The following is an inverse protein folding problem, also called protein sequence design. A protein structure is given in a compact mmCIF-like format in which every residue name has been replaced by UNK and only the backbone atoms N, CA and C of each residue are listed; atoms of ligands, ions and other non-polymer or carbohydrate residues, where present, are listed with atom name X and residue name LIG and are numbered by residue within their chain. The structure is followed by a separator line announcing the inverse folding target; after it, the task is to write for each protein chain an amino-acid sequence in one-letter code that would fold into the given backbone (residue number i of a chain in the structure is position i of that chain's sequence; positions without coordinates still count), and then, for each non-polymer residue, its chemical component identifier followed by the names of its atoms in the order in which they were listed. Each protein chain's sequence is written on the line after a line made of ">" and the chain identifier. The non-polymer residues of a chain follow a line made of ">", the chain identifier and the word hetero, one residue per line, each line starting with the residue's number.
data_IF_556970912941
#
_entry.id   IF_556970912941
#
_cell.length_a   1.000
_cell.length_b   1.000
_cell.length_c   1.000
_cell.angle_alpha   90.00
_cell.angle_beta   90.00
_cell.angle_gamma   90.00
#
_symmetry.space_group_name_H-M   'P 1'
#
loop_
_entity.id
_entity.type
_entity.pdbx_description
1 polymer ?
#
# COMPACT_ATOMS: atom_id res chain seq x y z
N UNK A 1 -0.68 -12.40 4.74
CA UNK A 1 -0.66 -11.04 5.29
C UNK A 1 -1.74 -10.66 4.79
N UNK A 2 -3.15 -9.52 5.09
CA UNK A 2 -4.43 -9.79 4.96
C UNK A 2 -4.29 -8.34 4.76
N UNK A 3 -4.48 -7.12 3.63
CA UNK A 3 -4.85 -5.96 3.23
C UNK A 3 -5.88 -5.71 2.94
N UNK A 4 -6.72 -4.19 3.20
CA UNK A 4 -7.84 -3.71 2.73
C UNK A 4 -7.71 -2.08 1.81
N UNK A 5 -7.50 -2.18 0.82
CA UNK A 5 -7.05 -0.56 0.50
C UNK A 5 -8.39 -0.39 0.27
N UNK A 6 -7.98 0.89 0.88
CA UNK A 6 -9.57 1.91 1.43
C UNK A 6 -9.62 2.70 0.91
N UNK A 7 -10.37 4.17 -0.16
CA UNK A 7 -10.56 5.57 -0.24
C UNK A 7 -12.02 5.56 0.70
N UNK A 8 -12.25 7.08 0.30
CA UNK A 8 -13.24 7.41 0.59
C UNK A 8 -13.40 8.81 0.46
N UNK A 9 -14.97 9.34 -0.22
CA UNK A 9 -15.56 10.47 -0.92
C UNK A 9 -16.32 11.20 0.25
N UNK A 10 -16.09 12.63 0.03
CA UNK A 10 -16.84 12.88 1.11
C UNK A 10 -17.64 14.48 0.63
N UNK A 11 -18.71 14.98 1.88
CA UNK A 11 -18.94 16.86 1.04
C UNK A 11 -18.05 17.51 1.50
N UNK A 12 -16.83 17.15 1.88
CA UNK A 12 -15.72 18.22 2.49
C UNK A 12 -14.48 17.90 2.73
N UNK A 13 -13.65 18.97 3.27
CA UNK A 13 -12.29 18.41 4.21
C UNK A 13 -12.47 18.57 5.55
N UNK A 14 -13.30 18.74 6.73
CA UNK A 14 -13.35 18.82 7.99
C UNK A 14 -14.66 17.72 8.29
N UNK A 15 -13.97 16.37 9.06
CA UNK A 15 -15.51 15.74 9.93
C UNK A 15 -15.99 16.49 11.21
N UNK A 16 -14.75 17.58 11.65
CA UNK A 16 -15.16 17.83 12.49
C UNK A 16 -16.03 19.09 12.55
N UNK A 17 -16.64 19.78 11.32
CA UNK A 17 -17.10 20.76 11.30
C UNK A 17 -18.53 20.60 10.20
N UNK A 18 -18.66 19.11 10.41
CA UNK A 18 -19.77 18.40 9.80
C UNK A 18 -19.80 17.87 8.80
N UNK A 19 -18.92 17.99 8.26
CA UNK A 19 -18.57 16.76 6.60
C UNK A 19 -18.38 15.26 7.09
N UNK A 20 -19.63 14.78 6.12
CA UNK A 20 -20.05 13.08 6.01
C UNK A 20 -19.51 12.55 4.57
N UNK A 21 -18.92 11.26 5.16
CA UNK A 21 -18.33 10.19 4.19
C UNK A 21 -19.74 9.72 3.16
N UNK A 22 -19.73 10.00 1.94
CA UNK A 22 -20.92 9.68 0.53
C UNK A 22 -20.34 8.44 -0.05
N UNK A 23 -18.91 7.93 0.35
CA UNK A 23 -19.31 6.96 -0.75
C UNK A 23 -17.72 5.88 0.13
N UNK A 24 -17.38 4.96 -0.17
CA UNK A 24 -16.47 3.86 0.86
C UNK A 24 -16.21 3.04 -0.44
N UNK A 25 -14.39 2.93 -1.12
CA UNK A 25 -14.43 1.86 -2.04
C UNK A 25 -13.56 0.90 -0.89
N UNK A 26 -13.65 -0.45 -0.58
CA UNK A 26 -12.30 -0.86 0.03
C UNK A 26 -12.32 -2.51 -1.04
N UNK A 27 -10.69 -2.95 -1.03
CA UNK A 27 -10.61 -4.11 -2.05
C UNK A 27 -9.68 -5.09 -1.04
N UNK A 28 -9.83 -6.05 -1.12
CA UNK A 28 -8.67 -6.90 -0.49
C UNK A 28 -7.95 -7.47 -0.87
N UNK A 29 -6.54 -7.44 -0.75
CA UNK A 29 -5.64 -7.81 -1.10
C UNK A 29 -4.78 -8.99 -0.19
N UNK A 30 -4.79 -10.77 -0.33
CA UNK A 30 -4.19 -11.50 0.47
C UNK A 30 -2.90 -11.95 -0.01
N UNK A 31 -1.84 -11.63 0.73
CA UNK A 31 -0.09 -12.40 0.36
C UNK A 31 0.03 -11.15 -0.85
N UNK A 32 -0.43 -10.20 -1.13
CA UNK A 32 0.11 -8.78 -2.56
C UNK A 32 -0.93 -9.68 -3.68
N UNK A 33 -2.40 -10.02 -3.30
CA UNK A 33 -2.86 -10.95 -4.53
C UNK A 33 -4.37 -10.10 -4.29
N UNK A 34 -4.99 -9.99 -5.31
CA UNK A 34 -6.27 -9.31 -5.43
C UNK A 34 -7.45 -10.99 -5.10
N UNK A 35 -7.91 -10.44 -4.15
CA UNK A 35 -8.98 -11.73 -3.94
C UNK A 35 -10.09 -11.63 -4.37
N UNK A 36 -10.24 -10.61 -5.29
CA UNK A 36 -11.83 -10.16 -5.89
C UNK A 36 -12.96 -9.89 -4.71
N UNK A 37 -12.50 -9.72 -3.63
CA UNK A 37 -13.42 -9.58 -2.60
C UNK A 37 -13.65 -7.75 -2.99
N UNK A 38 -14.74 -7.31 -2.95
CA UNK A 38 -14.41 -5.64 -2.56
C UNK A 38 -16.09 -5.36 -1.93
N UNK A 39 -15.73 -3.73 -1.25
CA UNK A 39 -17.12 -3.43 -0.37
C UNK A 39 -16.38 -1.54 -0.78
N UNK A 40 -18.27 -1.91 -1.36
CA UNK A 40 -18.50 -0.49 -2.13
C UNK A 40 -19.56 -0.21 -1.29
N UNK A 41 -19.74 1.59 -0.92
CA UNK A 41 -20.74 1.78 -0.36
C UNK A 41 -21.26 3.18 -0.69
N UNK A 42 -22.31 3.62 -1.58
CA UNK A 42 -22.72 5.02 -1.35
C UNK A 42 -23.62 5.20 -0.42
N UNK A 43 -23.53 6.65 0.70
CA UNK A 43 -24.04 6.88 1.87
C UNK A 43 -24.89 8.59 1.56
N UNK A 44 -26.14 8.08 2.18
CA UNK A 44 -26.59 9.41 2.30
C UNK A 44 -25.91 10.26 3.55
N UNK A 45 -25.16 11.06 3.31
CA UNK A 45 -25.00 12.19 4.48
C UNK A 45 -25.73 12.75 5.10
N UNK A 46 -26.92 12.76 4.93
CA UNK A 46 -27.69 13.21 5.47
C UNK A 46 -27.76 14.89 5.67
N UNK A 47 -27.00 15.61 4.70
CA UNK A 47 -27.03 17.07 4.77
C UNK A 47 -26.77 17.22 2.80
N UNK A 48 -26.74 18.39 2.72
CA UNK A 48 -26.82 18.78 1.57
C UNK A 48 -25.04 18.65 1.06
N UNK A 49 -25.28 18.10 -0.14
CA UNK A 49 -24.04 18.25 -0.97
C UNK A 49 -23.47 19.57 -1.21
N UNK A 50 -22.50 20.00 -1.12
CA UNK A 50 -21.70 21.26 -1.93
C UNK A 50 -21.19 20.36 -3.22
N UNK A 51 -21.42 22.04 -4.04
CA UNK A 51 -21.52 22.07 -5.13
C UNK A 51 -19.53 21.63 -5.38
N UNK A 52 -18.94 21.96 -4.52
CA UNK A 52 -17.67 22.08 -4.67
C UNK A 52 -16.53 20.52 -4.49
N UNK A 53 -17.64 19.70 -3.74
CA UNK A 53 -17.36 18.40 -2.97
C UNK A 53 -17.88 18.00 -5.22
N UNK A 54 -19.09 17.67 -5.26
CA UNK A 54 -19.92 17.63 -6.16
C UNK A 54 -19.00 17.60 -7.75
N UNK A 55 -18.25 18.68 -7.60
CA UNK A 55 -17.37 18.50 -8.97
C UNK A 55 -16.27 18.16 -9.47
N UNK A 56 -16.15 17.34 -7.72
CA UNK A 56 -14.80 15.92 -7.58
C UNK A 56 -15.05 14.67 -7.86
N UNK A 57 -16.12 14.23 -7.06
CA UNK A 57 -16.50 12.79 -7.49
C UNK A 57 -17.62 12.95 -8.01
N UNK A 58 -18.32 13.74 -8.25
CA UNK A 58 -19.65 13.74 -9.50
C UNK A 58 -20.77 13.49 -8.88
N UNK A 59 -21.17 13.33 -7.23
CA UNK A 59 -22.45 12.21 -6.35
C UNK A 59 -22.85 13.69 -5.98
N UNK A 60 -24.18 13.50 -6.20
CA UNK A 60 -25.25 14.46 -5.80
C UNK A 60 -26.22 14.54 -5.28
N UNK A 61 -26.76 15.25 -3.83
CA UNK A 61 -27.83 14.88 -3.19
C UNK A 61 -28.98 14.00 -3.59
N UNK A 62 -29.31 14.34 -4.77
CA UNK A 62 -30.32 13.41 -5.23
C UNK A 62 -30.00 12.38 -5.32
N UNK A 63 -28.78 11.86 -5.88
CA UNK A 63 -28.49 10.88 -6.34
C UNK A 63 -28.28 9.92 -4.60
N UNK A 64 -27.79 10.77 -3.62
CA UNK A 64 -27.63 9.75 -2.81
C UNK A 64 -28.51 9.99 -1.31
N UNK A 65 -30.06 10.87 -1.68
CA UNK A 65 -31.07 11.12 -1.05
C UNK A 65 -31.60 9.40 -1.04
N UNK A 66 -31.47 8.32 -1.59
CA UNK A 66 -32.29 6.66 -0.92
C UNK A 66 -31.16 5.87 -0.66
N UNK A 67 -30.05 6.38 -0.85
CA UNK A 67 -28.68 5.56 -0.29
C UNK A 67 -28.92 5.07 1.59
N UNK A 68 -28.26 4.38 1.93
CA UNK A 68 -28.07 3.92 3.29
C UNK A 68 -27.25 4.97 4.04
N UNK A 69 -27.79 5.42 5.13
CA UNK A 69 -27.05 6.47 5.82
C UNK A 69 -25.77 5.14 6.84
N UNK A 70 -24.81 6.85 7.13
CA UNK A 70 -23.32 5.41 7.76
C UNK A 70 -23.51 4.08 8.67
N UNK A 71 -24.14 4.74 9.33
CA UNK A 71 -25.08 3.60 10.73
C UNK A 71 -26.03 2.42 9.86
N UNK A 72 -26.50 2.31 8.96
CA UNK A 72 -26.56 1.14 8.64
C UNK A 72 -25.31 0.18 8.04
N UNK A 73 -24.44 0.52 7.51
CA UNK A 73 -23.35 -0.34 7.04
C UNK A 73 -22.24 -0.30 7.42
N UNK A 74 -21.97 0.74 8.46
CA UNK A 74 -20.58 0.55 9.77
C UNK A 74 -20.18 -1.01 10.18
N UNK A 75 -21.19 -1.55 10.61
CA UNK A 75 -20.97 -3.44 10.89
C UNK A 75 -19.93 -4.06 9.54
N UNK A 76 -20.91 -3.48 8.30
CA UNK A 76 -20.16 -4.66 7.74
C UNK A 76 -18.97 -3.76 6.64
N UNK A 77 -18.90 -2.90 6.99
CA UNK A 77 -16.84 -1.76 6.92
C UNK A 77 -16.47 -2.40 8.03
N UNK A 78 -16.84 -2.92 9.43
CA UNK A 78 -15.75 -3.11 10.47
C UNK A 78 -15.78 -4.19 10.25
N UNK A 79 -16.91 -5.75 9.88
CA UNK A 79 -16.36 -6.53 9.85
C UNK A 79 -15.78 -7.25 8.18
N UNK A 80 -15.60 -5.95 7.26
CA UNK A 80 -14.52 -6.44 6.22
C UNK A 80 -13.23 -6.41 6.54
N UNK A 81 -13.39 -5.13 6.77
CA UNK A 81 -11.21 -4.80 7.79
C UNK A 81 -10.33 -5.03 8.90
N UNK A 82 -11.87 -5.92 9.55
CA UNK A 82 -11.41 -6.53 10.94
C UNK A 82 -10.02 -7.76 10.48
N UNK A 83 -8.81 -7.76 10.82
CA UNK A 83 -7.63 -8.61 11.17
C UNK A 83 -6.91 -8.38 9.87
N UNK A 84 -7.12 -7.39 9.40
CA UNK A 84 -6.49 -6.53 8.16
C UNK A 84 -5.74 -5.56 8.20
N UNK A 85 -4.35 -4.83 7.82
CA UNK A 85 -3.72 -3.85 7.96
C UNK A 85 -4.40 -2.86 6.58
N UNK A 86 -4.64 -2.04 7.07
CA UNK A 86 -5.71 -0.70 6.10
C UNK A 86 -4.42 -0.07 5.57
N UNK A 87 -4.51 0.47 3.54
CA UNK A 87 -3.74 0.66 3.16
C UNK A 87 -4.46 2.09 2.42
N UNK A 88 -3.84 3.03 2.86
CA UNK A 88 -4.91 4.64 2.28
C UNK A 88 -4.02 5.14 1.50
N UNK A 89 -4.13 6.21 1.00
CA UNK A 89 -2.89 7.36 0.38
C UNK A 89 -3.76 8.58 1.01
N UNK A 90 -3.14 9.31 1.83
CA UNK A 90 -2.72 10.30 3.02
C UNK A 90 -3.74 9.92 3.53
N UNK A 91 -3.60 8.50 4.61
CA UNK A 91 -4.65 8.22 5.32
C UNK A 91 -5.09 9.15 6.45
N UNK A 92 -4.61 9.99 6.46
CA UNK A 92 -5.21 11.02 7.99
C UNK A 92 -6.22 11.73 7.79
N UNK A 93 -6.53 12.01 6.49
CA UNK A 93 -7.57 12.18 5.95
C UNK A 93 -9.22 11.53 6.41
N UNK A 94 -8.59 10.18 5.50
CA UNK A 94 -9.89 8.97 5.82
C UNK A 94 -10.33 8.64 6.80
N UNK A 95 -9.23 8.44 7.88
CA UNK A 95 -8.90 7.95 9.20
C UNK A 95 -9.90 9.35 10.16
N UNK A 96 -9.43 10.64 9.79
CA UNK A 96 -10.41 11.50 10.38
C UNK A 96 -11.89 10.96 10.39
N UNK A 97 -12.41 10.95 8.92
CA UNK A 97 -13.84 10.92 8.63
C UNK A 97 -14.51 9.52 9.12
N UNK A 98 -14.15 8.56 9.13
CA UNK A 98 -13.83 7.40 9.61
C UNK A 98 -14.26 7.43 11.15
N UNK A 99 -13.07 7.79 11.41
CA UNK A 99 -13.32 8.07 13.28
C UNK A 99 -14.66 8.74 13.48
N UNK A 100 -15.10 9.82 13.20
CA UNK A 100 -15.79 10.93 13.14
C UNK A 100 -17.11 9.92 13.03
N UNK A 101 -16.80 9.47 12.15
CA UNK A 101 -18.97 8.14 11.79
C UNK A 101 -18.83 7.36 13.10
N UNK A 102 -17.52 6.72 12.90
CA UNK A 102 -17.69 5.52 14.55
C UNK A 102 -18.21 6.46 15.65
N UNK A 103 -17.64 7.55 16.18
CA UNK A 103 -17.72 8.59 17.40
C UNK A 103 -19.01 9.01 17.03
N UNK A 104 -19.43 9.21 16.23
CA UNK A 104 -21.59 9.68 16.76
C UNK A 104 -22.43 8.22 16.27
N UNK A 105 -21.66 7.39 16.13
CA UNK A 105 -22.28 6.05 16.37
C UNK A 105 -21.93 5.34 17.85
N UNK A 106 -21.29 6.37 18.78
CA UNK A 106 -20.90 5.95 20.32
C UNK A 106 -19.96 4.58 20.28
N UNK A 107 -19.51 4.30 19.09
CA UNK A 107 -18.43 3.46 18.64
C UNK A 107 -16.86 3.84 19.09
N UNK A 108 -16.14 2.94 19.63
CA UNK A 108 -14.52 2.85 19.31
C UNK A 108 -14.47 3.38 17.65
N UNK A 109 -13.10 4.90 17.86
CA UNK A 109 -12.42 4.94 16.48
C UNK A 109 -12.36 3.45 15.76
N UNK A 110 -12.45 4.05 14.09
CA UNK A 110 -12.26 2.84 13.27
C UNK A 110 -10.97 2.40 13.74
N UNK A 111 -9.73 3.50 13.95
CA UNK A 111 -8.17 2.91 14.32
C UNK A 111 -8.03 1.88 15.25
N UNK A 112 -8.85 1.65 16.46
CA UNK A 112 -8.53 0.89 17.26
C UNK A 112 -9.73 -0.95 16.91
N UNK A 113 -10.12 -0.67 15.47
CA UNK A 113 -10.55 -2.11 15.32
C UNK A 113 -10.02 -2.43 14.50
N UNK A 114 -8.99 -2.11 13.66
CA UNK A 114 -7.62 -2.87 12.52
C UNK A 114 -6.46 -2.56 13.32
N UNK A 115 -5.49 -3.58 13.05
CA UNK A 115 -4.05 -3.77 13.53
C UNK A 115 -2.89 -2.71 13.35
N UNK A 116 -3.39 -1.79 12.02
CA UNK A 116 -2.48 -1.18 11.65
C UNK A 116 -3.09 -0.38 10.07
N UNK A 117 -2.44 0.79 10.12
CA UNK A 117 -2.53 1.18 8.86
C UNK A 117 -1.28 1.94 8.01
N UNK A 118 -0.81 1.76 6.64
CA UNK A 118 -0.21 1.81 5.84
C UNK A 118 -0.46 3.17 4.86
N UNK A 119 0.34 4.29 4.79
CA UNK A 119 0.04 5.34 4.78
C UNK A 119 1.13 5.47 3.34
N UNK A 120 0.49 5.48 2.39
CA UNK A 120 1.04 5.13 0.97
C UNK A 120 1.48 6.38 0.55
N UNK A 121 1.37 7.46 1.22
CA UNK A 121 1.67 9.46 0.70
C UNK A 121 2.84 9.27 1.45
N UNK A 122 3.02 8.49 2.42
CA UNK A 122 4.32 9.03 3.50
C UNK A 122 5.41 8.09 2.83
N UNK A 123 5.06 6.90 2.59
CA UNK A 123 6.25 5.83 1.98
C UNK A 123 6.27 6.40 0.46
N UNK A 124 5.42 6.76 -0.34
CA UNK A 124 5.75 7.55 -1.66
C UNK A 124 7.14 8.72 -0.87
N UNK A 125 6.68 9.39 -0.40
CA UNK A 125 7.22 10.78 0.00
C UNK A 125 8.86 10.54 0.11
N UNK A 126 9.01 9.19 1.04
CA UNK A 126 10.29 8.39 1.35
C UNK A 126 11.30 7.72 0.16
N UNK A 127 9.91 7.68 -0.96
CA UNK A 127 11.05 6.82 -1.98
C UNK A 127 11.04 7.80 -3.26
N UNK A 128 10.29 8.76 -3.06
CA UNK A 128 10.62 10.33 -4.14
C UNK A 128 10.91 11.27 -3.30
N UNK A 129 11.36 11.52 -2.69
CA UNK A 129 11.74 13.06 -1.99
C UNK A 129 11.80 14.15 -2.97
N UNK A 130 10.91 15.16 -2.69
CA UNK A 130 10.76 16.38 -3.35
C UNK A 130 9.98 16.36 -5.02
N UNK A 131 9.26 15.47 -5.52
CA UNK A 131 8.22 15.12 -6.18
C UNK A 131 7.21 15.27 -5.76
N UNK A 132 6.27 15.36 -6.62
CA UNK A 132 4.68 14.99 -6.57
C UNK A 132 4.19 13.83 -6.37
N UNK A 133 3.47 13.07 -5.05
CA UNK A 133 3.36 12.11 -4.78
C UNK A 133 1.63 11.51 -4.60
N UNK A 134 1.09 12.57 -5.34
CA UNK A 134 -0.63 11.91 -5.79
C UNK A 134 -1.05 11.13 -5.99
N UNK A 135 -2.02 10.28 -6.15
CA UNK A 135 -2.41 8.94 -6.59
C UNK A 135 -1.96 8.84 -8.30
N UNK A 136 -2.71 10.21 -8.99
CA UNK A 136 -2.30 10.55 -10.21
C UNK A 136 -0.85 10.02 -10.55
N UNK A 137 -0.10 10.81 -9.93
CA UNK A 137 1.34 11.55 -10.07
C UNK A 137 2.10 9.97 -9.88
N UNK A 138 1.60 9.30 -9.11
CA UNK A 138 2.21 7.33 -8.87
C UNK A 138 1.92 6.55 -9.64
N UNK A 139 0.49 6.80 -10.45
CA UNK A 139 0.28 5.99 -11.58
C UNK A 139 0.55 6.39 -12.68
N UNK A 140 0.91 7.55 -13.03
CA UNK A 140 1.26 7.76 -14.28
C UNK A 140 3.29 7.43 -14.36
N UNK A 141 3.84 6.90 -12.82
CA UNK A 141 5.44 7.03 -12.78
C UNK A 141 5.60 6.02 -12.66
N UNK A 142 4.00 4.60 -12.47
CA UNK A 142 4.40 3.44 -11.82
C UNK A 142 4.06 2.96 -13.12
N UNK A 143 3.26 4.07 -14.70
CA UNK A 143 2.81 3.58 -16.40
C UNK A 143 1.31 2.76 -15.81
N UNK A 144 0.92 2.95 -14.57
CA UNK A 144 -0.55 2.30 -14.09
C UNK A 144 -1.67 3.37 -14.93
N UNK A 145 -2.22 2.75 -15.95
CA UNK A 145 -3.23 3.57 -16.37
C UNK A 145 -4.12 4.00 -15.76
N UNK A 146 -4.67 5.45 -15.80
CA UNK A 146 -6.06 5.97 -15.22
C UNK A 146 -6.36 6.63 -16.25
N UNK A 147 -6.32 6.96 -17.15
CA UNK A 147 -7.26 7.73 -18.73
C UNK A 147 -8.58 7.22 -18.50
N UNK A 148 -9.61 6.47 -17.70
CA UNK A 148 -10.80 6.01 -17.47
C UNK A 148 -11.15 6.76 -16.22
N UNK A 149 -10.23 7.33 -15.45
CA UNK A 149 -10.79 8.16 -14.59
C UNK A 149 -10.92 9.98 -14.66
N UNK A 150 -12.33 9.64 -14.70
CA UNK A 150 -12.45 11.26 -15.39
C UNK A 150 -13.72 12.17 -13.98
N UNK A 151 -13.55 11.69 -13.44
CA UNK A 151 -14.06 11.47 -12.01
C UNK A 151 -13.74 10.87 -10.40
N UNK A 152 -13.36 11.52 -9.55
CA UNK A 152 -12.35 10.63 -8.19
C UNK A 152 -14.21 9.78 -8.18
N UNK A 153 -13.99 8.31 -7.46
CA UNK A 153 -14.81 7.48 -7.02
C UNK A 153 -13.79 6.52 -6.14
N UNK A 154 -14.48 6.56 -4.69
CA UNK A 154 -13.96 5.55 -3.87
C UNK A 154 -13.82 4.35 -4.07
N UNK A 155 -14.32 3.31 -5.29
CA UNK A 155 -13.76 2.25 -5.15
C UNK A 155 -12.34 2.02 -6.57
N UNK A 156 -12.62 2.92 -7.55
CA UNK A 156 -11.92 3.16 -8.35
C UNK A 156 -10.91 3.77 -8.04
N UNK A 157 -10.57 4.63 -7.15
CA UNK A 157 -9.26 4.78 -6.64
C UNK A 157 -8.84 4.11 -5.96
N UNK A 158 -9.47 3.07 -4.96
CA UNK A 158 -8.90 1.92 -4.57
C UNK A 158 -8.35 1.19 -5.00
N UNK A 159 -8.89 0.73 -6.11
CA UNK A 159 -8.49 -0.32 -7.31
C UNK A 159 -6.52 0.31 -8.12
N UNK A 160 -6.69 1.74 -8.12
CA UNK A 160 -5.66 2.44 -8.59
C UNK A 160 -4.71 2.17 -7.57
N UNK A 161 -5.16 2.80 -6.49
CA UNK A 161 -3.95 2.72 -5.30
C UNK A 161 -4.02 1.09 -4.84
N UNK A 162 -4.24 0.36 -5.23
CA UNK A 162 -3.95 -1.43 -4.93
C UNK A 162 -2.98 -1.82 -6.13
N UNK A 163 -3.08 -1.07 -7.34
CA UNK A 163 -1.81 -1.60 -8.12
C UNK A 163 -0.60 -0.73 -7.68
N UNK A 164 -1.14 0.84 -7.32
CA UNK A 164 0.14 1.51 -6.89
C UNK A 164 1.17 1.08 -5.86
N UNK A 165 0.37 0.67 -4.66
CA UNK A 165 0.79 -0.21 -3.39
C UNK A 165 1.74 -1.52 -3.88
N UNK A 166 1.05 -2.22 -5.02
CA UNK A 166 1.92 -3.45 -5.21
C UNK A 166 2.90 -2.94 -6.05
N UNK A 167 3.27 -1.75 -6.68
CA UNK A 167 4.16 -1.28 -7.68
C UNK A 167 5.54 -0.80 -6.83
N UNK A 168 5.03 0.24 -5.69
CA UNK A 168 5.74 0.49 -4.54
C UNK A 168 6.73 -0.48 -4.09
N UNK A 169 5.56 -1.54 -3.67
CA UNK A 169 6.41 -2.81 -2.81
C UNK A 169 7.01 -3.97 -3.20
N UNK A 170 7.34 -3.72 -4.91
CA UNK A 170 8.17 -4.76 -5.43
C UNK A 170 9.09 -4.21 -5.21
N UNK A 171 9.78 -5.25 -5.03
CA UNK A 171 11.73 -5.49 -4.76
C UNK A 171 11.93 -5.09 -3.53
N UNK A 172 11.06 -4.77 -2.14
CA UNK A 172 11.16 -5.14 -0.58
C UNK A 172 11.13 -6.63 -0.33
N UNK A 173 11.61 -7.44 -1.45
CA UNK A 173 12.43 -9.06 -0.87
C UNK A 173 13.56 -8.19 -0.18
N UNK A 174 13.00 -8.02 1.47
CA UNK A 174 14.06 -7.20 2.11
C UNK A 174 15.43 -8.92 1.69
N UNK A 175 16.29 -8.59 1.41
CA UNK A 175 17.54 -9.11 1.78
C UNK A 175 17.85 -9.05 3.05
N UNK A 176 17.15 -9.24 3.96
CA UNK A 176 17.80 -9.71 5.52
C UNK A 176 18.27 -8.69 6.14
N UNK A 177 19.33 -7.35 5.20
CA UNK A 177 20.40 -6.40 6.11
C UNK A 177 20.57 -4.97 6.95
N UNK A 178 19.04 -5.05 7.00
CA UNK A 178 19.14 -3.88 7.37
C UNK A 178 18.66 -3.33 8.88
N UNK A 179 18.31 -4.76 9.53
CA UNK A 179 17.99 -5.13 11.20
C UNK A 179 18.81 -5.52 11.98
N UNK A 180 20.13 -4.81 12.24
CA UNK A 180 21.04 -5.58 12.97
C UNK A 180 20.39 -5.35 14.58
N UNK A 181 18.99 -4.72 14.74
CA UNK A 181 18.45 -5.03 16.61
C UNK A 181 17.41 -6.28 16.46
N UNK A 182 16.84 -7.11 15.57
CA UNK A 182 16.12 -7.73 15.77
C UNK A 182 16.72 -9.48 15.75
N UNK A 183 18.07 -9.01 15.20
CA UNK A 183 18.61 -10.51 14.87
C UNK A 183 19.13 -10.77 16.31
N UNK A 184 19.02 -10.32 17.55
CA UNK A 184 19.42 -10.49 18.85
C UNK A 184 18.08 -11.34 19.48
N UNK A 185 17.18 -11.12 19.58
CA UNK A 185 15.99 -12.05 20.20
C UNK A 185 15.64 -13.32 19.42
N UNK A 186 16.12 -13.61 17.91
CA UNK A 186 15.50 -14.97 17.32
C UNK A 186 16.81 -15.60 17.22
N UNK A 187 17.79 -15.54 17.90
CA UNK A 187 18.66 -16.50 18.13
C UNK A 187 18.57 -17.54 19.68
N UNK A 188 17.32 -17.60 19.54
CA UNK A 188 17.14 -18.64 21.09
C UNK A 188 16.53 -20.05 20.39
N UNK A 189 15.83 -20.16 19.53
CA UNK A 189 15.02 -21.00 19.16
C UNK A 189 15.73 -21.70 17.48
N UNK A 190 17.28 -21.53 16.95
CA UNK A 190 17.74 -22.34 16.15
C UNK A 190 17.94 -23.82 16.41
N UNK A 191 17.27 -24.89 16.63
CA UNK A 191 17.55 -26.22 16.38
C UNK A 191 18.91 -26.26 15.14
N UNK A 192 19.68 -26.95 16.03
CA UNK A 192 20.73 -27.02 14.57
C UNK A 192 20.72 -28.02 13.55
N UNK A 193 19.66 -27.21 12.11
CA UNK A 193 19.16 -28.12 11.38
C UNK A 193 20.98 -28.76 10.90
N UNK A 194 21.45 -30.20 11.24
CA UNK A 194 22.36 -30.51 10.63
C UNK A 194 23.09 -30.30 8.83
N UNK A 195 23.70 -29.77 8.55
CA UNK A 195 23.90 -29.20 7.20
C UNK A 195 25.03 -30.54 7.03
N UNK A 196 24.61 -31.17 5.48
CA UNK A 196 25.36 -32.55 5.06
C UNK A 196 26.83 -31.84 5.12
N UNK A 197 27.65 -32.83 6.13
CA UNK A 197 29.46 -32.90 6.36
C UNK A 197 29.57 -33.28 4.74
N UNK A 198 28.96 -33.88 4.16
CA UNK A 198 29.04 -34.20 2.92
C UNK A 198 28.64 -33.61 1.63
N UNK A 199 29.25 -32.01 1.60
CA UNK A 199 29.44 -31.19 0.61
C UNK A 199 30.29 -31.35 -0.67
N UNK A 200 29.91 -31.47 -1.59
CA UNK A 200 31.09 -32.02 -2.83
C UNK A 200 31.43 -30.45 -3.18
N UNK A 201 32.63 -30.32 -2.96
CA UNK A 201 32.78 -28.95 -3.78
C UNK A 201 33.05 -28.98 -5.27
N UNK A 202 32.74 -28.26 -6.17
CA UNK A 202 33.20 -28.81 -7.57
C UNK A 202 33.98 -27.41 -7.63
N UNK A 203 35.50 -27.82 -8.09
CA UNK A 203 36.61 -27.06 -8.20
C UNK A 203 36.62 -27.10 -10.13
N UNK A 204 36.78 -25.14 -9.98
CA UNK A 204 36.84 -25.43 -11.45
C UNK A 204 37.47 -25.98 -12.16
N UNK A 205 37.36 -26.50 -13.48
CA UNK A 205 38.57 -26.73 -14.36
C UNK A 205 39.40 -26.14 -15.22
N UNK A 206 40.55 -26.61 -15.63
CA UNK A 206 41.70 -25.64 -16.26
C UNK A 206 41.36 -24.91 -17.59
N UNK A 207 40.14 -25.16 -18.60
CA UNK A 207 39.71 -24.08 -18.74
C UNK A 207 38.68 -23.06 -18.69
N UNK A 208 37.92 -23.71 -17.49
CA UNK A 208 37.69 -22.24 -16.75
C UNK A 208 38.40 -21.10 -16.17
N UNK A 209 39.20 -21.65 -15.55
CA UNK A 209 40.05 -21.08 -14.96
C UNK A 209 40.78 -20.04 -15.91
N UNK A 210 41.61 -20.66 -16.84
CA UNK A 210 42.05 -19.89 -18.04
C UNK A 210 41.38 -19.05 -18.65
N UNK A 211 39.82 -18.76 -18.96
CA UNK A 211 38.85 -17.95 -19.28
C UNK A 211 38.60 -17.11 -18.70
N UNK A 212 38.45 -17.81 -16.96
CA UNK A 212 38.30 -16.56 -15.93
C UNK A 212 39.67 -15.34 -15.86
N UNK A 213 40.97 -15.96 -16.38
CA UNK A 213 42.41 -15.13 -16.51
C UNK A 213 41.91 -13.83 -17.66
N UNK A 214 41.41 -15.09 -18.37
CA UNK A 214 41.38 -13.87 -19.98
C UNK A 214 40.65 -13.35 -19.80
N UNK A 215 39.33 -12.84 -18.86
CA UNK A 215 38.31 -12.07 -18.55
C UNK A 215 39.16 -10.96 -17.84
N UNK A 216 39.74 -11.38 -16.58
CA UNK A 216 40.48 -10.35 -15.43
C UNK A 216 41.41 -9.77 -16.20
N UNK A 217 42.24 -10.11 -17.12
CA UNK A 217 42.94 -9.15 -18.12
C UNK A 217 42.26 -7.97 -18.80
N UNK A 218 40.91 -8.59 -19.30
CA UNK A 218 40.45 -7.59 -20.17
C UNK A 218 39.95 -6.98 -19.40
N UNK A 219 39.30 -6.80 -18.24
CA UNK A 219 38.69 -5.88 -17.50
C UNK A 219 40.07 -5.41 -16.28
N UNK A 220 41.11 -5.50 -16.48
CA UNK A 220 42.34 -4.90 -15.75
C UNK A 220 42.82 -3.83 -17.23
N UNK A 221 42.51 -3.91 -18.28
CA UNK A 221 43.35 -3.17 -19.52
C UNK A 221 41.89 -2.34 -19.48
N UNK A 222 40.76 -2.28 -19.60
CA UNK A 222 39.30 -1.17 -19.28
C UNK A 222 39.40 -0.53 -18.88
N UNK A 223 39.84 -1.13 -17.40
CA UNK A 223 39.56 -0.23 -15.90
C UNK A 223 40.80 0.65 -15.66
N UNK A 224 42.20 0.39 -16.26
CA UNK A 224 42.96 0.99 -16.10
C UNK A 224 43.84 0.42 -14.47
N UNK A 225 42.96 -0.70 -13.64
CA UNK A 225 43.31 -0.64 -12.39
C UNK A 225 43.11 -2.41 -12.54
N UNK A 226 44.23 -3.13 -11.35
CA UNK A 226 43.80 -4.28 -10.89
C UNK A 226 42.75 -4.59 -9.97
N UNK A 227 41.87 -6.00 -10.58
CA UNK A 227 40.26 -6.57 -10.02
C UNK A 227 40.96 -6.72 -8.22
N UNK A 228 39.78 -5.95 -7.77
CA UNK A 228 39.87 -5.73 -6.38
C UNK A 228 39.93 -6.97 -5.69
N UNK A 229 39.85 -7.97 -6.00
CA UNK A 229 39.74 -9.26 -5.46
C UNK A 229 40.92 -10.37 -5.74
N UNK A 230 42.37 -9.52 -5.78
CA UNK A 230 44.02 -9.94 -6.35
C UNK A 230 44.13 -9.17 -5.38
N UNK A 231 43.75 -7.96 -4.47
CA UNK A 231 44.09 -7.36 -3.39
C UNK A 231 44.49 -8.39 -2.51
#
# INVERSE_FOLDING_TARGET
>A
MRHIILDTETTGLHPNQGDRIVEIGCIELENRRPTGKTLHFYMNPERDMPEAAAAIHGLRSDFLADKPIFASVAQEISAFVKDAHVVIHNAPFDLGFLNMEYQRLGQPPFTQMIPGVVDTLIDAQRMFPGKRNRLDDLCQRFGIRNDHRKLHGALLDAELLADVFLAMTRGQNDLGMDHPQELLSSQMNLQKSHLPTDLKVLMANDTEIHLHEQLLQEIAKKSKQPPSWLQ
#
